data_IF_868262663529
#
_entry.id   IF_868262663529
#
_cell.length_a   1.000
_cell.length_b   1.000
_cell.length_c   1.000
_cell.angle_alpha   90.00
_cell.angle_beta   90.00
_cell.angle_gamma   90.00
#
_symmetry.space_group_name_H-M   'P 1'
#
loop_
_entity.id
_entity.type
_entity.pdbx_description
1 polymer ?
#
# COMPACT_ATOMS: atom_id res chain seq x y z
N UNK A 1 -1.63 43.06 -17.71
CA UNK A 1 -1.35 41.62 -18.39
C UNK A 1 -1.04 40.39 -17.63
N UNK A 2 -1.97 39.67 -16.79
CA UNK A 2 -1.32 38.88 -15.49
C UNK A 2 -1.60 37.29 -16.73
N UNK A 3 -0.44 36.97 -17.23
CA UNK A 3 0.31 35.69 -17.89
C UNK A 3 -0.78 34.09 -17.28
N UNK A 4 -1.81 34.09 -18.31
CA UNK A 4 -2.41 32.75 -17.69
C UNK A 4 -1.27 31.80 -17.34
N UNK A 5 -0.87 31.22 -16.10
CA UNK A 5 -0.95 30.38 -15.89
C UNK A 5 -1.46 29.41 -15.69
N UNK A 6 -0.56 28.56 -17.48
CA UNK A 6 -1.32 27.24 -17.81
C UNK A 6 -1.29 26.09 -16.66
N UNK A 7 -3.05 25.79 -16.45
CA UNK A 7 -3.03 25.02 -15.21
C UNK A 7 -2.64 23.37 -16.31
N UNK A 8 -1.35 23.03 -15.78
CA UNK A 8 -0.68 21.87 -16.65
C UNK A 8 -1.98 20.77 -16.47
N UNK A 9 -2.06 19.99 -17.88
CA UNK A 9 -3.29 19.36 -18.37
C UNK A 9 -2.89 18.52 -17.89
N UNK A 10 -4.21 17.72 -17.23
CA UNK A 10 -4.00 16.61 -16.11
C UNK A 10 -4.17 15.56 -17.04
N UNK A 11 -3.04 14.89 -17.97
CA UNK A 11 -3.23 13.87 -18.59
C UNK A 11 -3.23 12.49 -18.16
N UNK A 12 -3.13 11.92 -16.95
CA UNK A 12 -3.23 10.77 -16.64
C UNK A 12 -4.30 10.98 -15.27
N UNK A 13 -5.66 11.13 -15.47
CA UNK A 13 -6.76 11.12 -14.80
C UNK A 13 -6.64 12.28 -13.82
N UNK A 14 -6.31 12.05 -12.79
CA UNK A 14 -6.17 13.35 -11.69
C UNK A 14 -5.22 13.94 -11.77
N UNK A 15 -3.70 13.55 -12.68
CA UNK A 15 -2.87 13.87 -12.32
C UNK A 15 -1.69 14.08 -13.47
N UNK A 16 -0.72 15.66 -13.70
CA UNK A 16 0.56 15.64 -14.53
C UNK A 16 1.19 14.59 -13.79
N UNK A 17 2.14 14.69 -14.75
CA UNK A 17 3.27 13.77 -14.84
C UNK A 17 4.22 14.72 -13.87
N UNK A 18 4.13 15.28 -13.44
CA UNK A 18 5.18 16.32 -12.27
C UNK A 18 4.15 15.74 -10.71
N UNK A 19 3.88 15.49 -11.05
CA UNK A 19 2.86 14.78 -9.58
C UNK A 19 2.79 13.28 -9.56
N UNK A 20 2.61 12.58 -10.50
CA UNK A 20 2.97 11.13 -10.71
C UNK A 20 4.80 11.10 -10.23
N UNK A 21 5.71 12.08 -10.89
CA UNK A 21 6.86 11.78 -10.57
C UNK A 21 7.40 11.88 -8.84
N UNK A 22 6.26 13.37 -8.18
CA UNK A 22 6.61 13.26 -6.81
C UNK A 22 5.86 12.37 -5.59
N UNK A 23 4.72 11.37 -6.37
CA UNK A 23 4.21 10.49 -5.59
C UNK A 23 5.27 9.26 -5.28
N UNK A 24 5.60 8.84 -6.76
CA UNK A 24 6.48 8.21 -7.05
C UNK A 24 7.78 8.03 -5.99
N UNK A 25 8.32 9.53 -5.69
CA UNK A 25 9.60 9.41 -4.98
C UNK A 25 8.84 9.73 -3.59
N UNK A 26 7.76 9.67 -3.53
CA UNK A 26 7.07 9.55 -1.82
C UNK A 26 7.29 7.97 -1.21
N UNK A 27 7.12 7.02 -2.28
CA UNK A 27 7.48 5.59 -1.74
C UNK A 27 8.41 5.02 -1.00
N UNK A 28 9.85 5.67 -1.58
CA UNK A 28 11.24 5.47 -0.26
C UNK A 28 11.39 5.93 0.68
N UNK A 29 10.47 7.07 0.65
CA UNK A 29 10.55 7.96 1.88
C UNK A 29 9.52 7.09 2.73
N UNK A 30 8.53 6.72 2.47
CA UNK A 30 7.43 6.03 3.32
C UNK A 30 8.02 5.00 4.43
N UNK A 31 8.69 4.10 3.07
CA UNK A 31 9.60 3.03 3.55
C UNK A 31 10.73 3.26 4.45
N UNK A 32 11.58 3.85 3.86
CA UNK A 32 12.77 4.56 4.80
C UNK A 32 11.76 4.97 6.62
N UNK A 33 11.40 5.74 6.30
CA UNK A 33 10.38 6.15 7.71
C UNK A 33 9.45 4.79 8.57
N UNK A 34 9.42 3.98 8.31
CA UNK A 34 9.03 2.97 8.74
C UNK A 34 10.49 2.13 9.40
N UNK A 35 11.49 1.49 8.65
CA UNK A 35 12.38 0.99 8.79
C UNK A 35 13.10 1.82 10.14
N UNK A 36 13.07 2.83 9.70
CA UNK A 36 13.55 4.04 10.79
C UNK A 36 12.60 3.66 12.48
N UNK A 37 11.78 3.81 12.36
CA UNK A 37 10.84 3.87 13.58
C UNK A 37 10.54 1.98 14.48
N UNK A 38 10.52 1.11 13.26
CA UNK A 38 10.90 0.25 13.80
C UNK A 38 12.09 -0.57 14.50
N UNK A 39 13.40 0.52 13.62
CA UNK A 39 14.74 0.03 14.51
C UNK A 39 14.04 0.78 16.05
N UNK A 40 14.14 2.27 16.25
CA UNK A 40 13.45 2.48 17.25
C UNK A 40 13.00 1.68 18.42
N UNK A 41 11.95 1.11 17.53
CA UNK A 41 11.05 0.29 18.57
C UNK A 41 11.54 -0.34 19.42
N UNK A 42 12.52 -1.61 18.16
CA UNK A 42 13.13 -2.46 18.98
C UNK A 42 14.37 -2.63 19.94
N UNK A 43 15.12 -1.28 19.89
CA UNK A 43 16.29 -0.60 20.39
C UNK A 43 15.52 -0.59 22.05
N UNK A 44 14.31 -0.45 22.05
CA UNK A 44 13.79 -0.03 23.57
C UNK A 44 12.49 -0.99 24.07
N UNK A 45 12.83 -2.19 24.31
CA UNK A 45 11.34 -3.19 24.51
C UNK A 45 10.96 -2.71 25.67
N UNK A 46 11.57 -2.59 26.96
CA UNK A 46 11.28 -2.03 28.54
C UNK A 46 10.05 -1.00 28.01
N UNK A 47 10.75 -0.11 27.56
CA UNK A 47 9.69 0.83 27.00
C UNK A 47 8.41 0.26 26.54
N UNK A 48 8.56 0.02 25.26
CA UNK A 48 7.24 -0.91 25.00
C UNK A 48 6.33 -1.38 25.61
N UNK A 49 6.76 -2.18 26.53
CA UNK A 49 6.38 -3.11 27.55
C UNK A 49 5.50 -2.10 28.40
N UNK A 50 5.86 -1.05 28.65
CA UNK A 50 5.54 0.03 30.11
C UNK A 50 4.15 1.20 28.59
N UNK A 51 4.48 1.27 27.38
CA UNK A 51 3.83 2.10 26.70
C UNK A 51 2.72 1.55 26.17
N UNK A 52 2.69 -0.04 25.88
CA UNK A 52 1.87 -0.92 25.32
C UNK A 52 1.81 -1.92 26.32
N UNK A 53 0.76 -1.61 27.46
CA UNK A 53 0.98 -3.21 28.55
C UNK A 53 -0.23 -4.14 28.25
N UNK A 54 -0.95 -3.83 27.46
CA UNK A 54 -2.20 -4.50 26.90
C UNK A 54 -1.89 -4.97 25.78
N UNK A 55 -1.94 -6.10 25.50
CA UNK A 55 -2.11 -7.16 23.66
C UNK A 55 -2.52 -6.69 22.93
N UNK A 56 -1.87 -6.20 22.11
CA UNK A 56 -1.93 -5.89 20.54
C UNK A 56 -2.50 -6.57 19.97
N UNK A 57 -3.39 -6.09 18.53
CA UNK A 57 -3.41 -7.12 17.67
C UNK A 57 -3.99 -6.14 16.62
N UNK A 58 -3.21 -6.00 15.56
CA UNK A 58 -4.21 -4.56 14.20
C UNK A 58 -4.41 -5.93 12.97
N UNK A 59 -4.76 -7.07 13.26
CA UNK A 59 -5.00 -7.52 12.19
C UNK A 59 -6.02 -7.43 11.40
N UNK A 60 -6.78 -6.52 12.53
CA UNK A 60 -8.69 -6.37 11.85
C UNK A 60 -8.52 -5.10 11.30
N UNK A 61 -7.21 -4.28 11.00
CA UNK A 61 -7.45 -3.40 10.46
C UNK A 61 -7.26 -3.71 8.76
N UNK A 62 -6.48 -4.70 8.28
CA UNK A 62 -6.37 -5.56 7.29
C UNK A 62 -7.52 -5.69 6.47
N UNK A 63 -9.09 -6.09 7.12
CA UNK A 63 -10.17 -6.18 6.98
C UNK A 63 -11.05 -5.08 6.51
N UNK A 64 -10.33 -3.75 6.54
CA UNK A 64 -11.02 -2.51 6.53
C UNK A 64 -10.50 -2.32 4.58
N UNK A 65 -11.16 -1.26 4.08
CA UNK A 65 -10.85 -0.83 3.06
C UNK A 65 -9.75 0.25 3.18
N UNK A 66 -8.63 0.23 1.81
CA UNK A 66 -7.62 1.34 2.44
C UNK A 66 -8.20 2.52 2.63
N UNK A 67 -9.58 3.37 1.91
CA UNK A 67 -10.18 4.24 2.38
C UNK A 67 -10.46 4.51 3.39
N UNK A 68 -11.46 3.86 4.24
CA UNK A 68 -11.40 3.08 5.57
C UNK A 68 -10.46 3.27 6.49
N UNK A 69 -9.46 2.59 6.30
CA UNK A 69 -7.66 2.52 7.00
C UNK A 69 -6.79 3.86 6.98
N UNK A 70 -7.06 4.84 5.82
CA UNK A 70 -6.67 5.58 5.82
C UNK A 70 -7.28 6.90 6.29
N UNK A 71 -8.54 6.94 6.60
CA UNK A 71 -9.36 7.81 7.18
C UNK A 71 -9.47 7.51 8.90
N UNK A 72 -9.53 6.18 9.06
CA UNK A 72 -9.32 5.87 11.17
C UNK A 72 -7.89 6.33 11.15
N UNK A 73 -7.00 6.27 10.40
CA UNK A 73 -5.12 6.74 10.46
C UNK A 73 -5.34 8.71 10.86
N UNK A 74 -5.89 9.01 9.90
CA UNK A 74 -5.91 10.49 9.90
C UNK A 74 -6.85 10.95 10.84
N UNK A 75 -8.19 10.42 11.57
CA UNK A 75 -8.61 10.50 12.24
C UNK A 75 -8.08 11.00 13.70
N UNK A 76 -7.34 9.60 13.87
CA UNK A 76 -6.54 9.01 15.08
C UNK A 76 -5.12 10.29 15.28
N UNK A 77 -4.96 10.56 14.09
CA UNK A 77 -3.69 11.46 14.06
C UNK A 77 -4.34 13.26 14.28
N UNK A 78 -5.31 13.66 14.46
CA UNK A 78 -6.31 14.56 14.80
C UNK A 78 -5.87 15.71 12.92
N UNK A 79 -5.98 14.95 11.63
CA UNK A 79 -5.51 15.97 10.70
C UNK A 79 -6.75 15.59 10.00
N UNK A 80 -7.78 15.50 10.32
CA UNK A 80 -9.49 15.42 9.42
C UNK A 80 -9.80 16.72 9.33
N UNK A 81 -9.39 17.82 9.47
CA UNK A 81 -9.25 19.14 8.95
C UNK A 81 -8.53 19.79 8.00
N UNK A 82 -7.22 19.27 8.13
CA UNK A 82 -5.97 18.84 6.70
C UNK A 82 -6.65 18.34 6.04
N UNK A 83 -7.44 17.23 5.57
CA UNK A 83 -7.86 16.32 4.78
C UNK A 83 -9.21 17.23 4.14
N UNK A 84 -9.85 17.85 4.82
CA UNK A 84 -11.07 17.91 4.17
C UNK A 84 -10.96 19.79 3.44
N UNK A 85 -9.13 20.56 3.78
CA UNK A 85 -8.69 21.69 3.26
C UNK A 85 -8.29 20.86 1.79
N UNK A 86 -7.28 19.95 1.89
CA UNK A 86 -7.06 19.12 0.85
C UNK A 86 -7.85 18.78 -0.19
N UNK A 87 -8.78 18.67 -0.04
CA UNK A 87 -10.24 17.55 -0.72
C UNK A 87 -10.66 18.88 -1.15
N UNK A 88 -11.01 20.36 -0.34
CA UNK A 88 -11.34 21.57 -1.05
C UNK A 88 -10.57 22.04 -1.74
N UNK A 89 -9.21 22.03 -1.93
CA UNK A 89 -8.53 22.61 -2.96
C UNK A 89 -8.50 22.55 -3.95
N UNK A 90 -8.15 23.53 -4.82
CA UNK A 90 -8.67 23.61 -6.48
C UNK A 90 -7.40 22.53 -7.73
N UNK A 91 -6.59 21.98 -6.64
CA UNK A 91 -5.45 20.82 -6.88
C UNK A 91 -5.37 19.98 -5.69
N UNK A 92 -6.30 19.16 -5.29
CA UNK A 92 -6.44 18.57 -4.01
C UNK A 92 -4.68 17.81 -4.25
N UNK A 93 -4.46 17.22 -5.26
CA UNK A 93 -3.11 16.56 -5.62
C UNK A 93 -2.21 16.99 -5.25
N UNK A 94 -2.14 18.39 -5.66
CA UNK A 94 -0.81 19.12 -5.27
C UNK A 94 -0.90 20.07 -3.92
N UNK A 95 -2.06 19.72 -3.20
CA UNK A 95 -2.51 20.71 -2.10
C UNK A 95 -1.37 19.50 -1.05
N UNK A 96 -1.36 18.13 -0.92
CA UNK A 96 -1.19 16.93 -0.38
C UNK A 96 0.35 16.69 -0.51
N UNK A 97 0.85 16.95 -2.08
CA UNK A 97 2.19 16.96 -2.47
C UNK A 97 2.76 17.99 -1.55
N UNK A 98 2.30 19.46 -1.55
CA UNK A 98 3.10 20.68 -1.09
C UNK A 98 2.95 20.42 0.45
N UNK A 99 1.77 19.74 1.09
CA UNK A 99 1.88 19.50 2.81
C UNK A 99 3.14 17.80 3.13
N UNK A 100 3.21 17.43 2.25
CA UNK A 100 4.53 16.29 2.40
C UNK A 100 5.69 16.70 2.80
N UNK A 101 5.84 17.77 1.92
CA UNK A 101 7.28 19.04 1.56
C UNK A 101 7.17 19.53 2.98
N UNK A 102 6.33 20.00 3.95
CA UNK A 102 6.42 21.03 4.75
C UNK A 102 6.50 20.30 5.93
N UNK A 103 7.74 19.24 6.42
CA UNK A 103 7.75 18.24 7.42
C UNK A 103 7.02 19.13 8.33
N UNK A 104 6.41 18.84 9.31
CA UNK A 104 5.17 19.16 10.22
C UNK A 104 5.31 17.69 10.91
N UNK A 105 6.04 17.43 11.60
CA UNK A 105 5.50 16.33 12.58
C UNK A 105 4.23 16.17 12.93
N UNK A 106 3.74 14.85 12.69
CA UNK A 106 2.06 14.66 13.03
C UNK A 106 2.20 14.78 14.44
N UNK A 107 1.54 15.57 15.18
CA UNK A 107 1.55 15.64 16.38
C UNK A 107 0.06 14.84 16.57
N UNK A 108 0.04 13.64 17.55
CA UNK A 108 -1.10 13.07 17.69
C UNK A 108 -1.88 14.02 18.45
N UNK A 109 -3.01 14.06 18.84
CA UNK A 109 -3.96 14.38 20.26
C UNK A 109 -2.80 13.60 21.50
N UNK A 110 -2.47 14.11 22.55
CA UNK A 110 -1.80 13.82 23.67
C UNK A 110 -2.46 12.92 23.96
N UNK A 111 -4.03 12.70 24.25
CA UNK A 111 -4.67 12.00 24.46
C UNK A 111 -5.05 10.66 23.94
N UNK A 112 -4.32 10.70 22.76
CA UNK A 112 -4.03 9.15 22.19
C UNK A 112 -3.17 7.92 22.56
N UNK A 113 -3.84 7.02 22.53
CA UNK A 113 -2.83 6.08 23.19
C UNK A 113 -1.62 5.41 22.11
N UNK A 114 -0.86 5.24 21.99
CA UNK A 114 0.65 4.80 21.55
C UNK A 114 0.10 3.74 20.67
N UNK A 115 -0.38 2.70 21.86
CA UNK A 115 -0.47 1.49 20.98
C UNK A 115 -1.80 1.75 19.70
N UNK A 116 -2.49 2.65 19.82
CA UNK A 116 -3.63 2.48 18.89
C UNK A 116 -3.09 3.03 17.59
N UNK A 117 -2.47 4.36 17.64
CA UNK A 117 -1.70 4.43 16.54
C UNK A 117 -0.26 3.48 15.97
N UNK A 118 -0.09 2.60 16.87
CA UNK A 118 0.44 1.50 16.33
C UNK A 118 -0.30 0.54 15.51
N UNK A 119 -1.16 0.50 16.15
CA UNK A 119 -2.46 -0.61 15.28
C UNK A 119 -3.27 -0.39 14.51
N UNK A 120 -3.04 0.94 13.59
CA UNK A 120 -3.40 1.96 12.37
C UNK A 120 -2.20 1.84 11.56
N UNK A 121 -1.43 2.41 11.90
CA UNK A 121 -0.32 2.63 11.34
C UNK A 121 0.41 1.42 10.72
N UNK A 122 1.09 0.32 11.48
CA UNK A 122 1.86 -0.47 11.17
C UNK A 122 0.87 -1.51 9.99
N UNK A 123 -0.04 -1.87 10.17
CA UNK A 123 -1.14 -2.52 9.17
C UNK A 123 -1.43 -1.81 7.80
N UNK A 124 -1.19 -0.50 7.63
CA UNK A 124 -1.41 0.30 6.91
C UNK A 124 -0.31 0.42 5.95
N UNK A 125 1.08 0.54 6.86
CA UNK A 125 2.21 0.21 5.66
C UNK A 125 2.68 -1.00 5.42
N UNK A 126 2.41 -2.21 6.20
CA UNK A 126 2.05 -3.31 5.64
C UNK A 126 1.42 -3.44 4.11
N UNK A 127 0.30 -2.66 4.11
CA UNK A 127 -0.41 -2.85 3.03
C UNK A 127 0.58 -2.20 1.97
N UNK A 128 0.65 -1.13 2.06
CA UNK A 128 1.27 -0.50 0.75
C UNK A 128 2.72 -1.33 0.89
N UNK A 129 3.28 -1.82 1.25
CA UNK A 129 4.73 -2.93 1.23
C UNK A 129 4.10 -3.84 0.45
N UNK A 130 3.12 -4.75 0.69
CA UNK A 130 2.00 -5.58 -0.50
C UNK A 130 1.63 -5.14 -1.42
N UNK A 131 1.32 -3.97 -1.81
CA UNK A 131 1.14 -3.00 -3.28
C UNK A 131 2.65 -2.86 -4.22
N UNK A 132 3.37 -2.50 -3.10
CA UNK A 132 4.12 -2.63 -3.61
C UNK A 132 5.22 -4.07 -3.82
N UNK A 133 5.41 -4.61 -3.47
CA UNK A 133 6.14 -6.28 -3.55
C UNK A 133 5.23 -6.85 -4.72
N UNK A 134 4.27 -7.04 -4.19
CA UNK A 134 3.18 -7.69 -4.92
C UNK A 134 1.85 -7.17 -5.90
N UNK A 135 1.75 -5.58 -5.72
CA UNK A 135 1.03 -5.06 -6.87
C UNK A 135 -0.84 -5.14 -6.47
N UNK A 136 -0.67 -5.65 -4.72
CA UNK A 136 -1.72 -5.76 -4.26
C UNK A 136 -1.81 -4.73 -3.30
N UNK A 137 -3.31 -4.34 -2.64
CA UNK A 137 -3.14 -3.82 -0.96
C UNK A 137 -3.77 -5.37 -0.41
N UNK A 138 -3.46 -5.12 0.98
CA UNK A 138 -4.20 -6.82 1.91
C UNK A 138 -5.34 -6.57 2.08
N UNK A 139 -5.84 -5.82 2.31
CA UNK A 139 -7.72 -5.87 2.23
C UNK A 139 -8.26 -6.29 0.97
N UNK A 140 -7.32 -6.33 -0.18
CA UNK A 140 -8.14 -6.82 -1.37
C UNK A 140 -8.02 -8.04 -1.72
N UNK A 141 -6.79 -8.67 -1.05
CA UNK A 141 -6.68 -10.24 -0.93
C UNK A 141 -7.46 -10.46 -0.03
N UNK A 142 -7.54 -10.01 1.31
CA UNK A 142 -8.89 -10.48 2.30
C UNK A 142 -10.01 -10.40 1.65
N UNK A 143 -10.82 -9.27 1.03
CA UNK A 143 -12.06 -9.24 -0.25
C UNK A 143 -12.27 -10.25 -0.67
N UNK A 144 -10.91 -10.94 -1.93
CA UNK A 144 -11.18 -12.12 -2.71
C UNK A 144 -10.91 -13.54 -1.99
N UNK A 145 -10.65 -13.48 -0.82
CA UNK A 145 -10.30 -14.78 -0.01
C UNK A 145 -12.01 -14.63 0.73
N UNK A 146 -12.92 -13.52 1.34
CA UNK A 146 -13.76 -13.39 1.52
C UNK A 146 -15.08 -14.28 0.45
N UNK A 147 -14.70 -13.98 -0.70
CA UNK A 147 -15.81 -14.23 -1.71
C UNK A 147 -15.30 -15.15 -2.44
N UNK A 148 -13.93 -16.51 -2.02
CA UNK A 148 -13.73 -17.85 -2.50
C UNK A 148 -13.37 -17.82 -3.68
N UNK A 149 -12.34 -16.20 -4.14
CA UNK A 149 -12.08 -16.27 -5.34
C UNK A 149 -10.95 -17.62 -5.73
N UNK A 150 -10.68 -18.00 -7.06
CA UNK A 150 -9.56 -19.17 -7.21
C UNK A 150 -8.05 -18.65 -6.81
N UNK A 151 -7.90 -19.30 -6.18
CA UNK A 151 -5.78 -18.66 -5.79
C UNK A 151 -5.60 -17.42 -4.96
N UNK A 152 -7.44 -16.69 -4.21
CA UNK A 152 -7.05 -15.86 -3.28
C UNK A 152 -5.98 -16.53 -2.07
N UNK A 153 -6.26 -17.45 -1.57
CA UNK A 153 -5.82 -18.10 -0.38
C UNK A 153 -3.88 -18.07 -0.70
N UNK A 154 -3.57 -18.27 -1.83
CA UNK A 154 -2.27 -18.50 -2.09
C UNK A 154 -1.69 -16.61 -2.02
N UNK A 155 -2.17 -15.83 -2.42
CA UNK A 155 -1.88 -14.66 -2.16
C UNK A 155 -1.72 -14.19 -0.72
N UNK A 156 -3.18 -14.86 0.56
CA UNK A 156 -2.74 -14.40 1.52
C UNK A 156 -1.58 -14.88 2.17
N UNK A 157 -1.50 -16.08 1.57
CA UNK A 157 0.19 -16.55 2.04
C UNK A 157 0.96 -16.14 2.05
N UNK A 158 1.59 -15.39 0.74
CA UNK A 158 2.08 -14.22 0.33
C UNK A 158 2.02 -13.14 1.17
N UNK A 159 0.97 -12.11 1.88
CA UNK A 159 0.63 -11.14 2.37
C UNK A 159 1.14 -11.50 4.10
N UNK A 160 1.27 -12.64 4.66
CA UNK A 160 1.55 -13.17 5.98
C UNK A 160 3.24 -13.05 6.07
N UNK A 161 3.95 -13.39 4.45
CA UNK A 161 5.52 -13.17 4.38
C UNK A 161 6.10 -11.54 4.79
N UNK A 162 4.72 -10.56 4.47
CA UNK A 162 4.92 -9.19 4.52
C UNK A 162 4.76 -8.67 6.62
N UNK A 163 3.57 -9.44 6.75
CA UNK A 163 3.15 -9.35 8.22
C UNK A 163 2.59 -10.55 8.72
N UNK A 164 3.20 -11.68 9.46
CA UNK A 164 2.72 -12.65 10.33
C UNK A 164 1.80 -12.52 10.99
N UNK A 165 1.44 -11.04 11.56
CA UNK A 165 0.49 -10.61 12.32
C UNK A 165 -1.22 -10.93 11.81
N UNK A 166 -1.16 -11.37 10.01
CA UNK A 166 -2.33 -11.81 9.03
C UNK A 166 -3.21 -12.75 9.90
N UNK A 167 -2.55 -14.07 10.39
CA UNK A 167 -3.26 -15.07 11.15
C UNK A 167 -4.03 -14.90 12.21
N UNK A 168 -3.97 -13.88 12.69
CA UNK A 168 -4.95 -13.32 13.40
C UNK A 168 -6.15 -12.62 13.35
N UNK A 169 -6.27 -12.65 12.28
CA UNK A 169 -7.12 -12.38 11.56
C UNK A 169 -9.00 -13.16 11.57
N UNK A 170 -9.66 -12.78 11.72
CA UNK A 170 -10.59 -13.26 11.83
C UNK A 170 -10.96 -13.81 10.53
N UNK A 171 -11.17 -13.64 9.29
CA UNK A 171 -10.57 -14.41 8.10
C UNK A 171 -9.77 -15.43 8.02
N UNK A 172 -8.62 -15.57 8.29
CA UNK A 172 -7.62 -16.54 8.38
C UNK A 172 -7.94 -17.42 9.22
N UNK A 173 -8.36 -17.21 10.71
CA UNK A 173 -8.54 -18.11 11.78
C UNK A 173 -10.04 -19.32 11.38
N UNK A 174 -11.28 -18.70 10.63
CA UNK A 174 -12.13 -19.72 10.11
C UNK A 174 -11.34 -20.33 9.23
N UNK A 175 -10.22 -20.37 8.08
CA UNK A 175 -10.16 -21.14 7.26
C UNK A 175 -8.76 -21.90 8.56
N UNK A 176 -8.19 -21.60 8.95
CA UNK A 176 -7.80 -22.43 9.97
C UNK A 176 -8.34 -23.37 10.64
N UNK A 177 -9.36 -23.29 11.13
CA UNK A 177 -10.32 -23.99 12.40
C UNK A 177 -10.65 -24.90 11.10
N UNK A 178 -10.81 -24.86 9.94
CA UNK A 178 -11.60 -25.61 8.78
C UNK A 178 -10.35 -26.39 8.33
N UNK A 179 -9.54 -26.13 8.06
CA UNK A 179 -8.15 -26.90 7.63
C UNK A 179 -7.92 -28.32 9.47
N UNK A 180 -8.03 -27.80 10.33
CA UNK A 180 -7.71 -28.52 11.47
C UNK A 180 -8.42 -29.34 11.49
N UNK A 181 -10.21 -28.94 11.24
CA UNK A 181 -10.83 -30.02 11.53
C UNK A 181 -11.22 -31.02 10.26
N UNK A 182 -10.71 -30.73 9.49
CA UNK A 182 -10.36 -31.63 7.84
C UNK A 182 -9.53 -32.35 7.66
N UNK A 183 -8.36 -32.22 8.52
CA UNK A 183 -7.31 -32.75 8.52
C UNK A 183 -6.29 -32.55 6.60
N UNK A 184 -6.67 -30.94 6.46
CA UNK A 184 -5.94 -30.33 5.16
C UNK A 184 -4.95 -29.79 5.35
N UNK A 185 -3.74 -30.73 5.10
CA UNK A 185 -2.16 -30.67 5.51
C UNK A 185 -1.71 -29.92 4.57
N UNK A 186 -2.38 -29.65 3.25
CA UNK A 186 -2.02 -29.12 2.10
C UNK A 186 -1.88 -27.26 3.01
N UNK A 187 -3.35 -26.69 3.42
CA UNK A 187 -3.23 -25.52 3.92
C UNK A 187 -2.81 -25.28 5.55
N UNK A 188 -2.44 -26.24 6.06
CA UNK A 188 -1.14 -26.20 7.49
C UNK A 188 0.25 -25.77 6.77
N UNK A 189 0.55 -27.43 5.96
CA UNK A 189 1.85 -26.65 5.38
C UNK A 189 1.97 -25.54 4.50
N UNK A 190 1.35 -25.06 3.70
CA UNK A 190 1.46 -23.67 3.67
C UNK A 190 1.77 -22.66 4.37
N UNK A 191 0.68 -22.39 5.14
CA UNK A 191 0.60 -21.48 6.26
C UNK A 191 2.24 -21.71 7.20
N UNK A 192 2.70 -23.36 7.61
CA UNK A 192 4.13 -22.50 8.21
C UNK A 192 4.96 -21.98 6.99
N UNK A 193 4.77 -22.62 5.86
CA UNK A 193 6.18 -21.82 4.95
C UNK A 193 5.68 -20.21 5.07
N UNK A 194 4.65 -20.08 5.36
CA UNK A 194 4.07 -18.48 5.11
C UNK A 194 5.11 -18.05 6.06
N UNK A 195 4.90 -18.27 7.48
CA UNK A 195 4.98 -17.87 8.81
C UNK A 195 6.18 -17.82 8.60
N UNK A 196 7.31 -19.04 8.23
CA UNK A 196 8.56 -19.11 7.80
C UNK A 196 9.69 -18.19 6.95
N UNK A 197 8.92 -17.86 5.91
CA UNK A 197 9.40 -17.37 4.83
C UNK A 197 9.64 -15.37 4.82
N UNK A 198 10.07 -15.25 4.11
CA UNK A 198 10.57 -13.98 4.10
C UNK A 198 10.17 -13.25 2.63
N UNK A 199 10.05 -11.87 2.49
CA UNK A 199 9.89 -11.46 1.29
C UNK A 199 10.83 -11.58 0.46
N UNK A 200 11.31 -11.91 -0.89
CA UNK A 200 12.72 -12.06 -1.52
C UNK A 200 13.08 -10.39 -1.98
N UNK A 201 14.34 -10.10 -2.14
CA UNK A 201 14.30 -8.75 -2.57
C UNK A 201 13.99 -8.73 -3.88
N UNK A 202 13.06 -7.18 -4.75
CA UNK A 202 12.57 -7.29 -5.75
C UNK A 202 13.31 -5.92 -5.93
N UNK A 203 13.35 -6.28 -7.72
CA UNK A 203 14.38 -4.76 -8.45
C UNK A 203 13.39 -3.72 -8.05
N UNK A 204 14.04 -2.73 -7.96
CA UNK A 204 13.57 -1.66 -7.82
C UNK A 204 12.62 -0.53 -8.87
N UNK A 205 13.00 -1.53 -10.05
CA UNK A 205 12.06 -0.82 -11.23
C UNK A 205 10.63 -1.45 -11.32
N UNK A 206 10.92 -2.60 -10.48
CA UNK A 206 9.37 -3.49 -10.69
C UNK A 206 8.20 -3.06 -9.39
N UNK A 207 9.11 -2.22 -7.90
CA UNK A 207 8.28 -1.76 -7.14
C UNK A 207 7.69 -0.31 -7.53
N UNK A 208 8.55 0.53 -8.56
CA UNK A 208 8.00 1.87 -8.69
C UNK A 208 6.82 1.53 -10.15
N UNK A 209 7.15 0.63 -10.85
CA UNK A 209 6.23 0.26 -11.53
C UNK A 209 4.85 -0.10 -11.11
N UNK A 210 5.02 -0.77 -10.25
CA UNK A 210 3.23 -1.69 -9.57
C UNK A 210 2.58 -0.18 -8.68
N UNK A 211 3.80 0.47 -8.31
CA UNK A 211 3.38 1.74 -7.72
C UNK A 211 2.47 2.41 -8.69
N UNK A 212 3.72 2.98 -9.59
CA UNK A 212 2.46 3.91 -11.00
C UNK A 212 1.39 2.99 -11.16
N UNK A 213 1.51 1.97 -11.39
CA UNK A 213 -0.11 0.80 -11.67
C UNK A 213 -1.30 1.59 -11.26
N UNK A 214 -0.67 1.27 -9.58
CA UNK A 214 -1.64 1.57 -9.04
C UNK A 214 -2.32 2.70 -9.05
N UNK A 215 -1.46 3.70 -9.00
CA UNK A 215 -1.36 5.28 -8.84
C UNK A 215 -2.69 5.69 -9.83
N UNK A 216 -2.42 5.00 -11.16
CA UNK A 216 -2.99 5.24 -12.52
C UNK A 216 -4.80 4.75 -12.11
N UNK A 217 -4.63 3.29 -11.56
CA UNK A 217 -6.08 2.49 -11.28
C UNK A 217 -6.57 3.14 -10.68
N UNK A 218 -6.07 3.95 -9.41
CA UNK A 218 -7.28 4.58 -8.46
C UNK A 218 -7.82 6.00 -8.74
N UNK A 219 -6.86 6.69 -10.02
CA UNK A 219 -7.24 7.92 -10.69
C UNK A 219 -7.88 7.92 -12.13
N UNK A 220 -8.43 6.92 -12.15
CA UNK A 220 -9.58 6.58 -13.00
C UNK A 220 -8.31 6.60 -14.38
N UNK A 221 -7.35 5.86 -14.46
CA UNK A 221 -6.88 6.39 -15.75
C UNK A 221 -5.90 4.50 -16.20
N UNK A 222 -6.62 3.78 -15.92
CA UNK A 222 -6.36 2.58 -15.89
C UNK A 222 -6.89 2.40 -17.99
N UNK A 223 -7.63 2.82 -18.37
CA UNK A 223 -7.80 2.85 -19.98
C UNK A 223 -6.32 3.86 -20.88
N UNK A 224 -5.60 3.99 -20.08
CA UNK A 224 -4.51 4.35 -20.75
C UNK A 224 -4.27 3.26 -22.06
N UNK A 225 -3.42 3.41 -23.06
CA UNK A 225 -3.20 2.26 -24.00
C UNK A 225 -1.59 2.18 -23.38
N UNK A 226 -0.78 1.08 -24.17
CA UNK A 226 0.11 0.27 -24.00
C UNK A 226 1.27 1.29 -24.36
N UNK A 227 1.05 1.71 -24.83
CA UNK A 227 2.10 2.86 -25.67
C UNK A 227 2.19 3.89 -24.51
N UNK A 228 1.04 4.45 -24.19
CA UNK A 228 1.30 5.69 -22.88
C UNK A 228 2.19 5.60 -21.58
N UNK A 229 1.72 3.83 -21.51
CA UNK A 229 2.24 3.75 -20.32
C UNK A 229 3.62 3.32 -20.54
N UNK A 230 4.10 2.57 -21.43
CA UNK A 230 5.69 2.30 -21.69
C UNK A 230 6.36 4.13 -21.78
N UNK A 231 5.36 5.17 -22.52
CA UNK A 231 6.11 6.82 -22.20
C UNK A 231 6.23 6.65 -21.18
N UNK A 232 5.24 6.46 -20.42
CA UNK A 232 4.83 7.32 -18.48
C UNK A 232 6.41 6.30 -18.50
N UNK A 233 6.50 5.65 -18.10
CA UNK A 233 7.55 4.90 -17.09
C UNK A 233 8.74 4.57 -17.79
N UNK A 234 9.25 5.10 -19.34
CA UNK A 234 10.60 5.86 -19.31
C UNK A 234 10.79 6.97 -19.03
N UNK A 235 9.99 7.82 -19.19
CA UNK A 235 9.89 9.53 -18.84
C UNK A 235 10.14 9.80 -17.46
N UNK A 236 9.45 8.58 -16.40
CA UNK A 236 9.84 8.87 -15.25
C UNK A 236 10.97 8.26 -14.53
N UNK A 237 11.95 7.74 -15.46
CA UNK A 237 13.07 7.00 -15.29
C UNK A 237 12.50 5.46 -14.39
N UNK A 238 11.63 4.97 -14.59
CA UNK A 238 11.59 4.12 -13.58
C UNK A 238 12.26 2.74 -14.73
N UNK A 239 12.23 2.76 -15.54
CA UNK A 239 12.79 1.65 -16.90
C UNK A 239 13.83 2.21 -17.40
N UNK A 240 14.81 1.66 -17.95
CA UNK A 240 16.21 2.30 -19.01
C UNK A 240 15.40 2.26 -20.13
N UNK A 241 15.65 3.43 -21.06
CA UNK A 241 15.84 3.43 -21.95
C UNK A 241 16.62 2.29 -22.89
N UNK A 242 16.25 1.44 -22.90
CA UNK A 242 16.78 0.03 -24.13
C UNK A 242 16.10 -0.38 -24.93
N UNK A 243 17.05 -0.95 -25.78
CA UNK A 243 15.99 -1.73 -27.56
C UNK A 243 15.04 -2.80 -26.63
N UNK A 244 15.00 -3.21 -25.61
CA UNK A 244 14.07 -4.50 -25.01
C UNK A 244 13.16 -3.70 -23.77
N UNK A 245 13.33 -2.47 -23.48
CA UNK A 245 12.48 -1.92 -22.85
C UNK A 245 10.81 -2.00 -22.79
N UNK A 246 10.33 -1.65 -24.28
CA UNK A 246 9.08 -1.89 -24.73
C UNK A 246 8.44 -3.36 -24.88
N UNK A 247 9.25 -4.05 -25.16
CA UNK A 247 8.36 -5.83 -24.98
C UNK A 247 8.19 -5.52 -23.55
N UNK A 248 9.13 -5.77 -22.46
CA UNK A 248 9.68 -5.58 -21.22
C UNK A 248 8.78 -5.10 -20.44
N UNK A 249 8.39 -4.13 -20.63
CA UNK A 249 7.16 -3.12 -20.08
C UNK A 249 5.87 -3.69 -20.84
N UNK A 250 6.03 -3.99 -21.68
CA UNK A 250 4.12 -4.87 -22.07
C UNK A 250 4.13 -5.83 -21.22
N UNK A 251 5.04 -6.57 -21.29
CA UNK A 251 4.95 -7.87 -20.60
C UNK A 251 4.69 -7.63 -18.94
N UNK A 252 5.09 -6.42 -18.44
CA UNK A 252 5.00 -5.96 -17.02
C UNK A 252 3.15 -5.63 -16.80
N UNK A 253 2.73 -4.89 -18.07
CA UNK A 253 1.46 -4.37 -17.73
C UNK A 253 0.41 -5.29 -18.39
N UNK A 254 0.34 -6.09 -19.03
CA UNK A 254 -0.36 -7.48 -19.37
C UNK A 254 -0.41 -8.29 -17.94
N UNK A 255 0.86 -8.83 -17.28
CA UNK A 255 0.90 -8.74 -15.80
C UNK A 255 0.08 -8.53 -14.16
N UNK A 256 0.53 -7.39 -14.90
CA UNK A 256 -0.54 -6.88 -13.97
C UNK A 256 -2.06 -6.07 -14.25
N UNK A 257 -3.09 -5.86 -15.50
CA UNK A 257 -4.05 -5.94 -16.04
C UNK A 257 -4.41 -7.36 -15.49
N UNK A 258 -3.59 -8.58 -15.80
CA UNK A 258 -4.26 -9.85 -15.11
C UNK A 258 -4.62 -9.91 -13.65
N UNK A 259 -3.84 -9.49 -13.03
CA UNK A 259 -4.06 -9.06 -11.39
C UNK A 259 -5.21 -8.34 -11.34
N UNK A 260 -5.14 -7.14 -12.01
CA UNK A 260 -6.77 -6.05 -11.88
C UNK A 260 -8.07 -6.85 -12.50
N UNK A 261 -7.97 -7.36 -13.19
CA UNK A 261 -9.42 -8.11 -13.60
C UNK A 261 -10.14 -8.70 -12.79
N UNK A 262 -9.36 -8.57 -11.14
CA UNK A 262 -10.21 -9.22 -10.80
C UNK A 262 -10.90 -8.20 -9.11
N UNK A 263 -10.74 -6.81 -9.91
CA UNK A 263 -11.31 -5.73 -9.08
C UNK A 263 -11.88 -4.80 -9.86
N UNK A 264 -13.13 -4.85 -10.26
CA UNK A 264 -13.96 -4.19 -10.94
C UNK A 264 -15.04 -4.11 -9.70
N UNK A 265 -15.36 -2.63 -8.99
CA UNK A 265 -16.01 -2.28 -7.95
C UNK A 265 -17.26 -1.95 -9.01
#
# INVERSE_FOLDING_TARGET
MLTDITKSQKEYGKFTIEQIHAFINLAPLLQQARSEYLIKLRQNPSKLKVTMPDPISWSYAYELSINEHIAKVVELCGESSAIIDFSNAADPQQAVIDAIKYDSPLTPDSSTPVQSILALTEPLACSFECMIIYGRYIHDIFAEVKADVDGAMSWLFKAIRIDPNIITSSTFQDHLCRAILLDDKEFLNESQKALKGKTGSQAKYLNDFRFLMQLLSESNASDLSDKKINELVIDLGIYANTSSAQHNISELIRKHKKIGNHFKF
#
